data_IF_171969979580
#
_entry.id   IF_171969979580
#
_cell.length_a   1.000
_cell.length_b   1.000
_cell.length_c   1.000
_cell.angle_alpha   90.00
_cell.angle_beta   90.00
_cell.angle_gamma   90.00
#
_symmetry.space_group_name_H-M   'P 1'
#
loop_
_entity.id
_entity.type
_entity.pdbx_description
1 polymer ?
#
# COMPACT_ATOMS: atom_id res chain seq x y z
N UNK A 1 -5.43 14.74 20.68
CA UNK A 1 -4.51 15.61 20.11
C UNK A 1 -3.14 15.09 20.70
N UNK A 2 -1.62 14.82 19.66
CA UNK A 2 -0.95 14.17 19.88
C UNK A 2 -0.02 15.66 20.54
N UNK A 3 1.24 14.64 21.85
CA UNK A 3 1.61 14.91 22.80
C UNK A 3 2.91 14.67 22.61
N UNK A 4 3.30 13.91 22.16
CA UNK A 4 4.59 13.25 22.02
C UNK A 4 4.82 12.83 20.66
N UNK A 5 5.83 12.84 20.16
CA UNK A 5 6.73 12.27 18.96
C UNK A 5 7.84 11.64 19.69
N UNK A 6 7.79 10.19 18.61
CA UNK A 6 8.66 9.00 18.82
C UNK A 6 9.27 8.80 17.33
N UNK A 7 10.26 8.80 17.49
CA UNK A 7 11.33 8.05 16.35
C UNK A 7 11.47 6.70 15.88
N UNK A 8 11.99 6.02 15.04
CA UNK A 8 12.46 4.64 15.16
C UNK A 8 12.89 4.83 13.40
N UNK A 9 14.28 4.11 13.48
CA UNK A 9 14.95 4.23 12.20
C UNK A 9 15.71 2.41 12.39
N UNK A 10 14.91 1.80 11.57
CA UNK A 10 15.27 0.32 10.83
C UNK A 10 16.80 0.55 10.47
N UNK A 11 17.14 -0.71 11.17
CA UNK A 11 18.92 -1.15 10.25
C UNK A 11 18.96 -2.38 9.52
N UNK A 12 17.57 -3.25 9.37
CA UNK A 12 17.57 -4.25 8.51
C UNK A 12 16.80 -3.62 7.18
N UNK A 13 17.13 -4.30 6.05
CA UNK A 13 17.21 -4.23 4.49
C UNK A 13 15.87 -5.86 4.42
N UNK A 14 15.75 -6.26 6.12
CA UNK A 14 14.73 -7.77 4.99
C UNK A 14 13.59 -7.31 5.16
N UNK A 15 12.72 -7.16 4.06
CA UNK A 15 11.07 -6.48 4.20
C UNK A 15 10.35 -7.06 5.00
N UNK A 16 10.64 -8.51 5.21
CA UNK A 16 9.68 -9.11 6.65
C UNK A 16 9.61 -9.04 7.86
N UNK A 17 10.94 -8.57 7.98
CA UNK A 17 11.75 -7.73 9.63
C UNK A 17 10.99 -6.18 9.69
N UNK A 18 10.81 -5.60 8.64
CA UNK A 18 10.67 -4.29 8.75
C UNK A 18 8.93 -3.95 8.57
N UNK A 19 8.04 -5.41 7.77
CA UNK A 19 6.72 -5.24 7.69
C UNK A 19 6.38 -5.61 9.78
N UNK A 20 6.79 -6.59 9.82
CA UNK A 20 7.04 -7.09 11.09
C UNK A 20 7.19 -5.83 12.44
N UNK A 21 7.86 -5.03 12.31
CA UNK A 21 7.95 -3.91 13.16
C UNK A 21 7.47 -2.99 12.78
N UNK A 22 7.20 -2.41 11.50
CA UNK A 22 5.72 -1.63 11.34
C UNK A 22 4.22 -1.88 12.16
N UNK A 23 4.04 -2.93 12.01
CA UNK A 23 2.91 -3.74 12.37
C UNK A 23 3.13 -3.67 13.93
N UNK A 24 4.52 -4.48 14.52
CA UNK A 24 4.96 -4.00 16.57
C UNK A 24 4.44 -2.47 16.80
N UNK A 25 5.17 -1.79 15.92
CA UNK A 25 4.42 -0.24 15.88
C UNK A 25 3.31 -0.01 16.46
N UNK A 26 2.83 -0.17 15.08
CA UNK A 26 1.24 -0.45 14.82
C UNK A 26 0.57 -0.71 16.41
N UNK A 27 0.40 -1.79 16.72
CA UNK A 27 -0.06 -2.18 17.78
C UNK A 27 -0.03 -1.65 19.46
N UNK A 28 1.57 -0.80 19.25
CA UNK A 28 2.15 -0.70 20.64
C UNK A 28 2.03 1.14 20.72
N UNK A 29 1.76 1.48 19.70
CA UNK A 29 1.44 2.87 19.83
C UNK A 29 0.58 3.34 20.91
N UNK A 30 0.62 4.52 21.83
CA UNK A 30 0.12 4.82 22.74
C UNK A 30 -1.00 5.86 22.48
N UNK A 31 -2.03 6.37 23.16
CA UNK A 31 -2.68 7.36 23.28
C UNK A 31 -2.05 8.87 23.57
N UNK A 32 -2.22 9.87 22.23
CA UNK A 32 -1.72 11.18 22.50
C UNK A 32 0.69 11.02 21.86
N UNK A 33 0.89 9.74 21.20
CA UNK A 33 1.86 9.09 20.87
C UNK A 33 1.59 9.63 19.35
N UNK A 34 2.60 9.75 18.16
CA UNK A 34 2.90 9.71 16.71
C UNK A 34 4.44 9.20 17.01
N UNK A 35 4.20 8.14 16.26
CA UNK A 35 5.39 7.55 15.68
C UNK A 35 5.90 7.64 14.13
N UNK A 36 7.34 8.09 14.31
CA UNK A 36 8.12 8.04 12.90
C UNK A 36 8.62 7.12 12.56
N UNK A 37 8.63 6.12 11.82
CA UNK A 37 9.45 4.40 11.41
C UNK A 37 9.96 5.13 10.20
N UNK A 38 11.44 4.62 9.95
CA UNK A 38 12.22 4.63 9.01
C UNK A 38 12.84 3.43 8.55
N UNK A 39 12.58 3.29 7.54
CA UNK A 39 13.29 1.67 6.85
C UNK A 39 13.35 1.61 5.73
N UNK A 40 14.46 0.46 5.15
CA UNK A 40 14.84 0.35 3.95
C UNK A 40 14.58 -1.11 3.85
N UNK A 41 14.42 -1.53 2.58
CA UNK A 41 14.34 -3.10 1.59
C UNK A 41 15.40 -3.28 0.96
N UNK A 42 15.73 -4.19 0.84
CA UNK A 42 16.86 -4.55 -0.43
C UNK A 42 16.31 -5.33 -1.76
N UNK A 43 16.37 -4.62 -2.77
CA UNK A 43 15.48 -5.94 -3.81
C UNK A 43 14.42 -6.47 -3.06
N UNK A 44 13.17 -5.92 -3.49
CA UNK A 44 11.68 -6.52 -2.63
C UNK A 44 10.93 -5.76 -3.46
N UNK A 45 10.06 -6.77 -4.12
CA UNK A 45 8.69 -6.54 -4.62
C UNK A 45 7.53 -6.49 -3.51
N UNK A 46 6.40 -5.46 -3.00
CA UNK A 46 5.90 -5.18 -1.67
C UNK A 46 4.78 -4.70 -2.69
N UNK A 47 3.59 -6.12 -2.61
CA UNK A 47 2.38 -5.94 -2.91
C UNK A 47 1.44 -5.26 -2.17
N UNK A 48 0.65 -4.59 -2.58
CA UNK A 48 -1.15 -4.51 -1.43
C UNK A 48 -1.39 -5.86 -1.08
N UNK A 49 -2.62 -5.59 0.58
CA UNK A 49 -2.65 -6.74 0.71
C UNK A 49 -3.76 -7.49 0.09
N UNK A 50 -4.76 -6.54 -0.93
CA UNK A 50 -5.67 -7.69 -1.34
C UNK A 50 -4.91 -7.89 -3.38
N UNK A 51 -4.09 -7.81 -3.57
CA UNK A 51 -2.76 -7.94 -4.85
C UNK A 51 -2.72 -9.67 -4.75
N UNK A 52 -3.05 -9.40 -6.08
CA UNK A 52 -2.89 -11.20 -6.82
C UNK A 52 -1.35 -11.30 -6.99
N UNK A 53 -0.43 -11.97 -6.38
CA UNK A 53 1.26 -11.51 -6.55
C UNK A 53 1.33 -12.52 -7.89
N UNK A 54 0.70 -13.03 -8.26
CA UNK A 54 1.23 -13.74 -9.56
C UNK A 54 0.92 -13.00 -10.60
N UNK A 55 -0.07 -12.02 -10.78
CA UNK A 55 0.38 -11.03 -11.85
C UNK A 55 0.52 -10.05 -11.57
N UNK A 56 1.10 -9.06 -10.46
CA UNK A 56 1.84 -7.95 -9.79
C UNK A 56 3.41 -8.32 -9.97
N UNK A 57 3.37 -9.47 -9.92
CA UNK A 57 5.24 -9.48 -9.99
C UNK A 57 5.64 -11.12 -10.59
N UNK A 58 6.80 -10.87 -11.40
CA UNK A 58 7.97 -11.53 -12.05
C UNK A 58 8.31 -12.40 -10.64
N UNK A 59 7.72 -13.29 -9.95
CA UNK A 59 8.09 -13.92 -8.48
C UNK A 59 9.18 -14.78 -9.00
N UNK A 60 9.19 -15.47 -10.00
CA UNK A 60 10.47 -16.37 -10.21
C UNK A 60 12.26 -15.68 -10.53
N UNK A 61 11.93 -14.43 -11.42
CA UNK A 61 12.82 -13.75 -11.94
C UNK A 61 13.49 -12.96 -10.83
N UNK A 62 12.35 -12.37 -9.70
CA UNK A 62 13.07 -11.79 -8.44
C UNK A 62 13.48 -12.95 -7.49
N UNK A 63 13.38 -13.84 -7.17
CA UNK A 63 13.50 -15.12 -6.48
C UNK A 63 15.37 -15.47 -6.71
N UNK A 64 15.06 -15.62 -8.49
CA UNK A 64 16.66 -16.04 -8.57
C UNK A 64 17.50 -15.27 -8.69
N UNK A 65 17.54 -13.64 -8.42
CA UNK A 65 18.23 -12.59 -8.54
C UNK A 65 18.25 -12.13 -6.82
N UNK A 66 17.99 -13.25 -5.77
CA UNK A 66 17.48 -13.21 -4.59
C UNK A 66 17.32 -11.96 -3.91
N UNK A 67 15.80 -11.40 -4.44
CA UNK A 67 14.71 -10.72 -4.09
C UNK A 67 14.03 -11.44 -3.44
N UNK A 68 12.98 -10.30 -2.76
CA UNK A 68 11.75 -11.05 -2.07
C UNK A 68 10.36 -10.19 -2.25
N UNK A 69 9.99 -11.46 -2.34
CA UNK A 69 8.15 -10.52 -2.55
C UNK A 69 7.53 -10.72 -1.15
N UNK A 70 7.10 -9.55 -0.76
CA UNK A 70 6.13 -8.88 0.40
C UNK A 70 4.84 -8.58 0.28
N UNK A 71 3.89 -9.20 1.38
CA UNK A 71 2.89 -8.52 1.21
C UNK A 71 2.64 -7.44 2.37
N UNK A 72 2.12 -6.93 2.27
CA UNK A 72 1.97 -4.77 3.38
C UNK A 72 0.62 -5.20 4.07
N UNK A 73 0.24 -4.58 4.94
CA UNK A 73 -1.52 -4.68 5.40
C UNK A 73 -2.21 -3.83 4.88
N UNK A 74 -1.90 -2.43 4.24
CA UNK A 74 -2.23 -1.31 3.39
C UNK A 74 -3.07 -1.91 2.08
N UNK A 75 -3.67 -0.95 1.24
CA UNK A 75 -3.98 -1.41 0.13
C UNK A 75 -2.87 -0.88 -0.91
N UNK A 76 -3.56 -0.47 -2.24
CA UNK A 76 -3.04 0.44 -3.14
C UNK A 76 -2.05 -1.11 -4.05
N UNK A 77 -1.09 -0.17 -5.06
CA UNK A 77 -0.53 -1.19 -6.49
C UNK A 77 0.66 -1.68 -5.91
N UNK A 78 1.69 -2.49 -6.41
CA UNK A 78 2.81 -3.01 -6.30
C UNK A 78 4.12 -1.87 -6.63
N UNK A 79 4.68 -2.21 -5.33
CA UNK A 79 6.49 -0.98 -5.53
C UNK A 79 7.76 -2.19 -5.62
N UNK A 80 8.47 -1.95 -6.13
CA UNK A 80 9.66 -1.84 -5.73
C UNK A 80 10.66 -0.79 -5.28
N UNK A 81 11.50 -2.19 -4.22
CA UNK A 81 12.19 -1.37 -3.25
C UNK A 81 13.89 -1.88 -3.15
N UNK A 82 14.71 -1.02 -3.62
CA UNK A 82 16.17 -1.16 -3.26
C UNK A 82 16.82 -0.26 -1.94
N UNK A 83 17.89 -0.22 -1.97
CA UNK A 83 18.72 0.62 -1.14
C UNK A 83 18.44 1.81 -1.00
N UNK A 84 17.93 2.56 -2.55
CA UNK A 84 17.79 3.90 -3.39
C UNK A 84 16.87 3.94 -2.87
N UNK A 85 15.67 3.15 -2.47
CA UNK A 85 14.11 3.62 -1.92
C UNK A 85 14.20 3.75 -0.01
N UNK A 86 14.04 5.08 0.31
CA UNK A 86 13.52 5.18 1.88
C UNK A 86 12.20 5.27 1.85
N UNK A 87 11.94 4.08 3.26
CA UNK A 87 10.16 4.10 3.48
C UNK A 87 10.35 5.19 4.72
N UNK A 88 8.85 6.14 4.49
CA UNK A 88 8.34 6.19 6.09
C UNK A 88 7.40 5.50 6.48
N UNK A 89 6.63 5.61 7.54
CA UNK A 89 5.65 5.48 8.04
C UNK A 89 5.53 5.97 9.44
N UNK A 90 4.42 6.82 9.30
CA UNK A 90 3.81 7.54 10.46
C UNK A 90 2.62 6.49 10.76
N UNK A 91 2.24 6.03 12.55
CA UNK A 91 1.93 5.42 13.02
C UNK A 91 1.37 6.35 14.38
N UNK A 92 -0.57 6.12 14.26
CA UNK A 92 -0.86 7.08 15.87
C UNK A 92 -1.95 6.05 15.95
N UNK A 93 -2.61 6.95 17.08
CA UNK A 93 -3.95 6.33 17.10
C UNK A 93 -5.12 6.92 16.37
N UNK A 94 -6.09 6.31 15.63
CA UNK A 94 -6.96 6.69 14.30
C UNK A 94 -7.79 8.02 14.66
N UNK A 95 -8.02 8.31 16.20
CA UNK A 95 -8.76 9.40 16.45
C UNK A 95 -7.72 10.61 16.02
N UNK A 96 -6.40 10.42 16.13
CA UNK A 96 -5.81 11.69 15.96
C UNK A 96 -5.12 11.50 14.40
N UNK A 97 -5.76 11.02 13.70
CA UNK A 97 -4.93 11.02 12.43
C UNK A 97 -5.00 11.77 11.56
N UNK A 98 -4.10 12.32 11.11
CA UNK A 98 -4.39 13.35 10.28
C UNK A 98 -3.53 13.51 9.06
N UNK A 99 -4.11 12.83 7.69
CA UNK A 99 -3.09 12.45 6.33
C UNK A 99 -2.80 13.61 5.96
N UNK A 100 -3.31 14.86 5.48
CA UNK A 100 -2.57 16.49 5.50
C UNK A 100 -1.49 17.20 5.97
N UNK A 101 -1.38 17.00 7.50
CA UNK A 101 -0.46 17.32 8.42
C UNK A 101 0.49 16.56 8.24
N UNK A 102 0.61 14.47 8.09
CA UNK A 102 1.23 13.83 7.79
C UNK A 102 2.10 14.10 6.01
N UNK A 103 1.19 14.56 5.40
CA UNK A 103 2.01 14.28 3.91
C UNK A 103 2.67 15.94 3.94
N UNK A 104 2.41 17.29 4.89
CA UNK A 104 3.10 18.31 5.28
C UNK A 104 4.22 18.28 5.68
N UNK A 105 4.72 16.72 6.27
CA UNK A 105 6.26 16.37 6.92
C UNK A 105 7.19 16.14 5.81
N UNK A 106 6.13 15.43 4.71
CA UNK A 106 7.12 14.91 3.61
C UNK A 106 7.32 15.80 2.97
N UNK A 107 6.51 16.90 2.50
CA UNK A 107 6.40 18.01 1.63
C UNK A 107 7.39 19.07 2.31
N UNK A 108 7.60 19.38 3.66
CA UNK A 108 8.34 20.15 4.19
C UNK A 108 9.99 19.59 4.07
N UNK A 109 10.15 18.69 4.09
CA UNK A 109 11.29 17.71 4.16
C UNK A 109 12.25 17.76 2.72
N UNK A 110 11.43 17.90 1.97
CA UNK A 110 11.43 17.58 0.38
C UNK A 110 11.92 19.12 0.04
N UNK A 111 10.86 20.06 0.53
CA UNK A 111 11.23 21.60 0.13
C UNK A 111 12.45 21.95 0.74
N UNK A 112 12.92 21.46 1.92
CA UNK A 112 13.94 22.41 2.41
C UNK A 112 15.66 21.55 2.33
N UNK A 113 15.00 20.48 0.90
CA UNK A 113 16.32 20.36 -0.03
C UNK A 113 15.96 21.99 -0.85
N UNK A 114 15.98 22.45 -1.10
CA UNK A 114 15.38 23.40 -2.43
C UNK A 114 14.29 23.08 -3.92
N UNK A 115 13.70 21.83 -3.23
CA UNK A 115 13.10 20.89 -4.45
C UNK A 115 11.45 21.23 -4.25
N UNK A 116 10.74 22.07 -5.64
CA UNK A 116 9.09 22.08 -5.43
C UNK A 116 8.71 20.64 -5.64
N UNK A 117 8.31 20.02 -4.54
CA UNK A 117 7.58 19.39 -4.51
C UNK A 117 6.08 19.09 -4.17
N UNK A 118 4.96 18.43 -4.78
CA UNK A 118 3.31 18.57 -4.66
C UNK A 118 3.38 17.37 -4.41
N UNK A 119 1.66 17.44 -3.53
CA UNK A 119 0.78 16.11 -3.43
C UNK A 119 0.11 16.46 -5.21
N UNK A 120 -0.37 15.03 -5.85
CA UNK A 120 -0.83 14.72 -6.79
C UNK A 120 -1.88 13.35 -6.57
N UNK A 121 -2.94 13.76 -7.45
CA UNK A 121 -4.27 12.95 -7.11
C UNK A 121 -4.32 12.38 -6.43
N UNK A 122 -4.37 10.84 -5.66
CA UNK A 122 -4.73 10.35 -4.22
C UNK A 122 -3.91 10.19 -3.48
N UNK A 123 -2.56 9.79 -3.67
CA UNK A 123 -1.96 8.81 -3.03
C UNK A 123 -0.40 9.34 -3.56
N UNK A 124 -0.14 10.06 -4.38
CA UNK A 124 1.62 10.09 -4.99
C UNK A 124 1.99 11.70 -4.63
N UNK A 125 2.90 11.95 -4.70
CA UNK A 125 3.75 12.72 -4.17
C UNK A 125 4.49 13.12 -5.70
N UNK A 126 4.73 14.38 -6.19
CA UNK A 126 5.43 14.14 -7.59
C UNK A 126 6.16 15.84 -7.60
N UNK A 127 7.47 15.45 -8.47
CA UNK A 127 8.18 16.71 -9.11
C UNK A 127 7.99 17.17 -10.53
N UNK A 128 7.73 18.45 -10.95
CA UNK A 128 7.36 18.42 -12.34
C UNK A 128 6.35 17.26 -13.08
N UNK A 129 5.37 16.94 -12.30
CA UNK A 129 4.28 15.68 -12.59
C UNK A 129 5.20 14.37 -12.27
N UNK A 130 6.30 14.11 -12.07
CA UNK A 130 6.42 12.74 -11.86
C UNK A 130 6.84 12.49 -10.40
N UNK A 131 6.20 11.26 -10.00
CA UNK A 131 6.27 10.63 -8.41
C UNK A 131 7.39 10.07 -8.50
N UNK A 132 7.84 10.67 -7.26
CA UNK A 132 9.01 10.02 -6.61
C UNK A 132 8.16 9.68 -4.88
N UNK A 133 7.30 9.47 -4.85
CA UNK A 133 6.70 8.76 -3.60
C UNK A 133 5.72 8.38 -3.64
N UNK A 134 5.39 7.12 -3.44
CA UNK A 134 3.85 6.36 -3.23
C UNK A 134 3.29 6.37 -2.23
N UNK A 135 1.87 6.50 -1.33
CA UNK A 135 1.73 6.50 -0.38
C UNK A 135 0.37 5.43 -0.07
N UNK A 136 0.27 4.79 0.92
CA UNK A 136 -0.83 4.23 1.20
C UNK A 136 -1.20 4.01 2.82
N UNK A 137 -2.18 3.49 3.28
CA UNK A 137 -2.93 3.82 4.69
C UNK A 137 -3.66 2.37 5.00
N UNK A 138 -3.61 2.41 6.25
CA UNK A 138 -4.04 1.03 7.05
C UNK A 138 -4.41 1.56 7.97
N UNK A 139 -5.46 1.19 8.55
CA UNK A 139 -6.39 1.11 9.75
C UNK A 139 -6.41 -0.32 10.87
N UNK A 140 -6.24 -0.71 11.85
CA UNK A 140 -6.13 -1.81 12.57
C UNK A 140 -6.57 -1.29 13.77
N UNK A 141 -7.91 -2.06 14.19
CA UNK A 141 -8.56 -1.32 15.51
C UNK A 141 -8.58 0.06 16.00
N UNK A 142 -8.25 0.66 16.82
CA UNK A 142 -8.28 1.96 17.44
C UNK A 142 -7.01 2.58 16.53
N UNK A 143 -5.99 1.65 16.19
CA UNK A 143 -4.85 2.78 15.74
C UNK A 143 -4.64 2.68 14.04
N UNK A 144 -4.19 3.64 13.00
CA UNK A 144 -3.88 3.89 11.81
C UNK A 144 -1.98 4.30 11.52
N UNK A 145 -1.92 3.76 10.44
CA UNK A 145 -0.63 4.39 9.87
C UNK A 145 -1.04 5.27 8.52
N UNK A 146 -0.14 6.00 8.33
CA UNK A 146 0.32 6.21 6.65
C UNK A 146 1.57 5.90 6.37
N UNK A 147 1.95 5.34 5.35
CA UNK A 147 3.09 5.15 5.17
C UNK A 147 3.16 5.28 3.25
N UNK A 148 5.25 4.90 2.95
CA UNK A 148 5.03 5.66 1.98
C UNK A 148 6.80 5.45 1.34
N UNK A 149 6.89 5.63 0.25
CA UNK A 149 8.20 5.25 -0.50
C UNK A 149 8.75 6.77 -1.07
N UNK A 150 10.25 7.09 -0.29
CA UNK A 150 10.88 7.94 -1.56
C UNK A 150 11.96 7.60 -1.89
N UNK A 151 11.33 7.50 -3.68
CA UNK A 151 12.62 7.71 -4.21
C UNK A 151 13.96 8.45 -4.44
N UNK A 152 14.78 8.03 -3.61
CA UNK A 152 16.49 8.65 -3.50
C UNK A 152 16.84 8.53 -4.59
N UNK A 153 17.40 7.32 -4.80
CA UNK A 153 18.21 6.46 -5.84
C UNK A 153 17.58 5.24 -6.32
N UNK A 154 16.73 5.31 -6.86
CA UNK A 154 16.13 3.93 -7.19
C UNK A 154 16.48 3.40 -8.26
N UNK A 155 17.24 1.82 -9.23
CA UNK A 155 16.92 1.49 -10.41
C UNK A 155 15.61 1.86 -10.59
N UNK A 156 15.15 2.36 -11.62
CA UNK A 156 14.40 2.26 -12.46
C UNK A 156 13.65 1.28 -13.38
N UNK A 157 15.04 0.73 -13.91
CA UNK A 157 14.64 -0.35 -14.72
C UNK A 157 14.71 -1.57 -14.16
N UNK A 158 14.73 -2.02 -12.89
CA UNK A 158 14.46 -2.98 -11.79
C UNK A 158 12.85 -2.90 -11.85
N UNK A 159 12.75 -1.53 -11.40
CA UNK A 159 10.97 -1.43 -11.28
C UNK A 159 10.33 -1.98 -12.51
N UNK A 160 10.83 -1.61 -13.76
CA UNK A 160 10.14 -1.99 -14.92
C UNK A 160 10.50 -4.01 -15.15
N UNK A 161 11.71 -4.24 -14.14
CA UNK A 161 11.79 -5.69 -14.53
C UNK A 161 10.75 -6.14 -14.06
N UNK A 162 11.29 -5.89 -12.69
CA UNK A 162 10.32 -7.02 -11.59
C UNK A 162 8.96 -6.99 -11.56
N UNK A 163 7.97 -5.79 -11.66
CA UNK A 163 6.82 -5.06 -11.97
C UNK A 163 6.13 -5.54 -13.65
N UNK A 164 4.73 -6.46 -13.21
CA UNK A 164 3.76 -6.63 -14.19
C UNK A 164 2.71 -5.68 -14.48
N UNK A 165 3.22 -4.61 -15.02
CA UNK A 165 2.59 -3.53 -15.14
C UNK A 165 1.73 -3.34 -16.49
N UNK A 166 0.21 -3.32 -16.22
CA UNK A 166 -0.48 -3.59 -17.17
C UNK A 166 -0.57 -2.58 -18.06
N UNK A 167 -0.95 -2.64 -19.52
CA UNK A 167 -0.88 -1.05 -20.54
C UNK A 167 -1.94 -0.51 -20.13
N UNK A 168 -3.24 -1.02 -19.73
CA UNK A 168 -4.15 -0.24 -18.96
C UNK A 168 -3.89 0.74 -17.97
N UNK A 169 -2.75 0.27 -16.94
CA UNK A 169 -2.22 1.15 -15.94
C UNK A 169 -1.84 2.12 -16.32
N UNK A 170 -0.79 2.00 -17.68
CA UNK A 170 0.21 2.99 -18.11
C UNK A 170 -0.91 3.84 -18.91
N UNK A 171 -1.86 3.79 -19.86
CA UNK A 171 -2.28 4.78 -20.53
C UNK A 171 -3.72 5.15 -19.75
N UNK A 172 -4.19 4.60 -18.84
CA UNK A 172 -5.02 5.55 -17.55
C UNK A 172 -4.03 6.63 -16.70
N UNK A 173 -2.59 7.06 -16.77
CA UNK A 173 -1.80 7.68 -15.87
C UNK A 173 -1.20 8.50 -17.08
N UNK A 174 -1.43 8.43 -18.49
CA UNK A 174 -1.19 9.41 -19.86
C UNK A 174 0.37 9.16 -19.93
N UNK A 175 0.91 8.15 -19.54
CA UNK A 175 2.66 7.65 -19.37
C UNK A 175 2.53 6.29 -20.73
N UNK A 176 3.77 6.47 -21.15
CA UNK A 176 4.43 5.15 -22.24
C UNK A 176 4.82 4.08 -21.26
N UNK A 177 5.44 4.65 -20.09
CA UNK A 177 6.68 3.71 -19.73
C UNK A 177 6.44 3.85 -17.49
N UNK A 178 7.13 3.11 -17.25
CA UNK A 178 7.00 3.01 -15.78
C UNK A 178 7.82 4.35 -15.48
N UNK A 179 9.12 4.20 -15.81
CA UNK A 179 10.54 5.02 -16.08
C UNK A 179 10.20 6.83 -16.82
N UNK A 180 9.11 6.59 -17.74
CA UNK A 180 8.91 8.06 -17.53
C UNK A 180 8.38 8.87 -16.76
N UNK A 181 7.57 7.84 -15.92
CA UNK A 181 6.33 8.35 -14.54
C UNK A 181 6.98 8.78 -13.78
N UNK A 182 8.13 8.29 -13.17
CA UNK A 182 9.00 8.52 -12.05
C UNK A 182 10.57 9.09 -12.14
N UNK A 183 10.59 9.76 -10.88
CA UNK A 183 12.00 10.50 -10.69
C UNK A 183 12.85 10.22 -9.62
N UNK A 184 13.69 9.90 -9.22
CA UNK A 184 14.31 10.17 -7.99
C UNK A 184 14.86 11.55 -7.35
N UNK A 185 14.88 11.72 -6.09
CA UNK A 185 14.97 13.21 -5.24
C UNK A 185 16.78 13.26 -5.92
N UNK A 186 18.07 11.75 -5.78
CA UNK A 186 19.02 12.80 -6.35
C UNK A 186 19.14 13.12 -7.96
N UNK A 187 18.52 13.11 -8.72
CA UNK A 187 17.57 13.58 -10.09
C UNK A 187 18.03 15.10 -9.85
N UNK A 188 17.59 16.08 -8.28
CA UNK A 188 17.88 17.15 -7.99
C UNK A 188 18.71 17.54 -7.57
N UNK A 189 18.85 16.83 -6.60
CA UNK A 189 19.98 16.61 -4.89
C UNK A 189 21.07 15.84 -5.15
N UNK A 190 22.53 15.76 -6.21
CA UNK A 190 22.70 14.71 -6.78
C UNK A 190 23.94 13.98 -4.94
N UNK A 191 23.80 14.93 -4.54
CA UNK A 191 24.70 14.81 -3.01
C UNK A 191 24.06 14.15 -1.98
N UNK A 192 22.65 14.23 -2.44
CA UNK A 192 21.82 13.73 -1.10
C UNK A 192 21.79 12.42 -0.86
N UNK A 193 21.94 11.85 0.92
CA UNK A 193 22.26 10.48 1.19
C UNK A 193 20.89 10.15 1.78
N UNK A 194 20.46 8.75 2.06
CA UNK A 194 19.87 8.21 2.67
C UNK A 194 19.54 8.70 4.25
N UNK A 195 20.63 9.16 4.70
CA UNK A 195 21.05 9.71 6.52
C UNK A 195 20.70 11.10 6.41
N UNK A 196 20.96 11.86 5.58
CA UNK A 196 20.34 13.07 4.95
C UNK A 196 19.24 13.06 4.87
N UNK A 197 18.84 12.24 4.10
CA UNK A 197 16.97 12.21 3.87
C UNK A 197 16.26 12.16 5.31
N UNK A 198 16.67 11.01 6.16
CA UNK A 198 16.19 10.95 7.65
C UNK A 198 16.56 11.69 8.31
N UNK A 199 17.48 13.00 8.47
CA UNK A 199 17.62 13.88 9.31
C UNK A 199 16.94 15.09 8.81
N UNK A 200 16.04 15.37 7.36
CA UNK A 200 15.32 16.20 7.03
C UNK A 200 14.19 15.93 7.00
N UNK A 201 13.33 14.41 7.22
CA UNK A 201 12.29 13.93 7.99
C UNK A 201 12.22 14.32 9.15
N UNK A 202 13.23 14.03 10.08
CA UNK A 202 13.04 14.02 12.03
C UNK A 202 12.49 15.56 11.74
N UNK A 203 13.79 16.79 11.12
CA UNK A 203 13.63 18.35 11.65
C UNK A 203 12.06 18.39 10.70
N UNK A 204 11.75 18.16 9.77
CA UNK A 204 10.30 18.55 9.44
C UNK A 204 9.07 17.82 10.32
N UNK A 205 9.40 17.08 10.83
CA UNK A 205 8.66 15.71 11.70
C UNK A 205 7.92 17.24 12.87
N UNK A 206 9.42 17.69 13.50
CA UNK A 206 9.11 18.14 14.88
C UNK A 206 9.09 19.83 14.30
N UNK A 207 9.32 20.26 13.04
CA UNK A 207 8.66 21.48 12.76
C UNK A 207 7.33 21.45 12.56
N UNK A 208 6.65 20.55 12.26
CA UNK A 208 5.20 20.19 11.38
C UNK A 208 4.49 20.10 13.12
N UNK A 209 5.16 19.35 13.66
CA UNK A 209 4.03 18.96 14.72
C UNK A 209 4.49 19.81 16.11
N UNK A 210 5.59 20.51 15.90
CA UNK A 210 6.26 21.82 17.15
C UNK A 210 6.79 20.97 18.48
N UNK A 211 6.89 19.67 18.42
CA UNK A 211 7.34 19.02 19.40
C UNK A 211 8.46 18.38 19.20
N UNK A 212 9.72 18.36 19.77
CA UNK A 212 10.45 17.13 19.72
C UNK A 212 10.55 15.65 19.92
N UNK A 213 11.12 14.97 18.82
CA UNK A 213 10.77 13.52 18.38
C UNK A 213 11.77 13.00 19.18
N UNK A 214 11.53 11.95 19.92
CA UNK A 214 12.65 11.07 20.48
C UNK A 214 12.74 9.37 20.34
N UNK A 215 14.32 9.08 20.28
CA UNK A 215 14.35 7.81 19.84
C UNK A 215 13.45 7.12 20.61
N UNK A 216 13.10 5.64 19.76
CA UNK A 216 12.76 4.35 20.63
C UNK A 216 13.19 3.81 21.02
N UNK A 217 13.87 3.23 21.73
CA UNK A 217 15.35 2.58 22.36
C UNK A 217 14.79 1.28 21.53
N UNK A 218 15.96 0.24 21.04
CA UNK A 218 15.78 -0.89 20.67
C UNK A 218 15.54 -2.10 21.30
N UNK A 219 15.96 -1.76 22.91
CA UNK A 219 15.15 -2.47 24.28
C UNK A 219 14.15 -2.49 24.72
N UNK A 220 13.31 -1.29 23.99
CA UNK A 220 12.00 -1.79 24.37
C UNK A 220 11.44 -2.54 23.18
N UNK A 221 11.33 -3.05 22.08
CA UNK A 221 11.14 -3.73 21.07
C UNK A 221 11.08 -5.42 21.87
N UNK A 222 9.68 -5.79 21.84
CA UNK A 222 9.40 -7.16 22.18
C UNK A 222 9.63 -8.03 20.74
N UNK A 223 11.39 -8.27 20.52
CA UNK A 223 11.74 -9.02 19.67
C UNK A 223 10.92 -10.72 19.53
N UNK A 224 10.36 -10.90 20.77
CA UNK A 224 9.09 -12.28 20.33
C UNK A 224 8.13 -12.24 19.99
N UNK A 225 7.11 -10.72 20.13
CA UNK A 225 6.23 -10.35 19.28
C UNK A 225 6.49 -10.52 17.75
N UNK A 226 7.80 -9.26 17.72
CA UNK A 226 8.42 -9.30 16.11
C UNK A 226 8.51 -10.77 15.32
N UNK A 227 8.70 -11.31 16.10
CA UNK A 227 9.50 -12.83 15.28
C UNK A 227 8.15 -13.75 15.23
N UNK A 228 6.93 -13.55 15.69
CA UNK A 228 6.03 -14.34 15.33
C UNK A 228 5.25 -13.11 14.33
N UNK A 229 5.32 -11.83 13.90
CA UNK A 229 5.11 -11.26 13.17
C UNK A 229 5.55 -11.61 11.66
N UNK A 230 7.43 -11.64 12.27
CA UNK A 230 8.25 -12.46 10.84
C UNK A 230 7.50 -13.33 10.42
N UNK A 231 7.49 -14.46 11.07
CA UNK A 231 6.73 -15.90 10.60
C UNK A 231 5.64 -15.80 9.51
N UNK A 232 4.68 -14.63 10.23
CA UNK A 232 3.42 -14.46 9.40
C UNK A 232 3.67 -14.21 8.01
N UNK A 233 4.42 -12.87 7.90
CA UNK A 233 4.68 -12.23 6.64
C UNK A 233 5.67 -13.14 5.76
N UNK A 234 7.09 -13.66 6.52
CA UNK A 234 7.60 -14.68 5.55
C UNK A 234 6.65 -15.99 5.19
N UNK A 235 6.01 -16.25 5.45
CA UNK A 235 5.18 -17.45 5.43
C UNK A 235 4.25 -17.39 3.64
N UNK A 236 4.24 -18.42 3.14
CA UNK A 236 3.64 -18.87 1.91
C UNK A 236 2.33 -18.12 1.88
N UNK A 237 1.76 -18.65 2.58
CA UNK A 237 0.04 -17.85 2.64
C UNK A 237 -0.04 -16.80 3.01
N UNK A 238 0.66 -15.92 3.92
CA UNK A 238 0.23 -14.63 3.34
C UNK A 238 0.99 -14.19 2.86
N UNK A 239 2.14 -14.48 1.54
CA UNK A 239 2.60 -13.81 0.02
C UNK A 239 1.73 -13.92 -0.82
N UNK A 240 1.61 -15.19 -0.95
CA UNK A 240 0.59 -16.03 -2.04
C UNK A 240 -1.01 -15.84 -1.91
N UNK A 241 -1.86 -16.00 -0.41
CA UNK A 241 -3.26 -15.98 0.18
C UNK A 241 -3.31 -17.65 -0.46
N UNK A 242 -4.72 -18.09 -0.56
CA UNK A 242 -5.74 -18.93 -0.77
C UNK A 242 -5.91 -18.33 -2.79
N UNK A 243 -6.06 -19.90 -3.07
CA UNK A 243 -6.63 -20.58 -4.15
C UNK A 243 -7.51 -20.87 -4.37
N UNK A 244 -8.96 -20.04 -4.97
CA UNK A 244 -10.02 -21.47 -5.44
C UNK A 244 -10.38 -21.93 -6.37
N UNK A 245 -11.38 -22.98 -6.63
CA UNK A 245 -11.92 -22.86 -8.08
C UNK A 245 -13.00 -22.40 -8.46
N UNK A 246 -12.74 -21.65 -9.03
CA UNK A 246 -13.99 -20.51 -9.82
C UNK A 246 -14.38 -20.91 -11.37
N UNK A 247 -15.88 -20.82 -11.46
CA UNK A 247 -16.61 -21.18 -12.14
C UNK A 247 -16.58 -19.81 -13.31
N UNK A 248 -16.53 -18.17 -12.24
CA UNK A 248 -16.44 -17.10 -13.12
C UNK A 248 -15.62 -16.33 -12.49
N UNK A 249 -15.06 -15.31 -13.67
CA UNK A 249 -13.87 -14.51 -13.34
C UNK A 249 -14.36 -13.19 -13.96
N UNK A 250 -14.31 -12.18 -13.85
CA UNK A 250 -13.96 -11.12 -14.31
C UNK A 250 -12.89 -9.84 -13.62
N UNK A 251 -12.76 -8.99 -14.68
CA UNK A 251 -11.27 -8.12 -14.33
C UNK A 251 -11.68 -7.06 -15.32
N UNK A 252 -11.53 -6.09 -14.54
CA UNK A 252 -11.98 -4.17 -14.87
C UNK A 252 -10.97 -3.26 -14.49
N UNK A 253 -10.85 -2.09 -14.68
CA UNK A 253 -10.16 -1.05 -14.34
C UNK A 253 -10.78 0.23 -14.42
N UNK A 254 -11.09 0.57 -13.12
CA UNK A 254 -12.26 1.61 -12.83
C UNK A 254 -10.73 3.19 -12.05
N UNK A 255 -12.07 4.37 -11.92
CA UNK A 255 -10.97 5.16 -11.54
C UNK A 255 -10.23 5.31 -9.79
N UNK A 256 -10.95 4.05 -9.05
CA UNK A 256 -10.81 3.60 -7.82
C UNK A 256 -9.45 2.85 -7.60
N UNK A 257 -9.25 2.10 -8.61
CA UNK A 257 -8.78 1.02 -8.92
C UNK A 257 -8.71 -0.28 -9.61
N UNK A 258 -7.91 -1.22 -10.04
CA UNK A 258 -8.40 -2.58 -11.02
C UNK A 258 -9.19 -3.49 -9.84
N UNK A 259 -10.10 -4.21 -10.17
CA UNK A 259 -10.74 -5.33 -9.66
C UNK A 259 -10.05 -6.46 -10.79
N UNK A 260 -10.27 -7.71 -10.09
CA UNK A 260 -10.31 -8.85 -9.97
C UNK A 260 -11.13 -9.83 -9.65
N UNK A 261 -12.37 -10.46 -10.18
CA UNK A 261 -13.12 -10.98 -9.36
C UNK A 261 -13.12 -12.45 -9.33
N UNK A 262 -12.97 -13.94 -8.80
CA UNK A 262 -13.16 -15.11 -8.84
C UNK A 262 -13.94 -15.31 -7.86
N UNK A 263 -14.84 -16.28 -8.76
CA UNK A 263 -16.66 -16.42 -8.02
C UNK A 263 -16.16 -18.31 -8.49
N UNK A 264 -16.66 -18.62 -7.13
CA UNK A 264 -16.97 -20.46 -7.08
C UNK A 264 -18.37 -20.31 -7.26
N UNK A 265 -19.29 -20.50 -8.42
CA UNK A 265 -20.56 -20.34 -8.27
C UNK A 265 -21.40 -21.48 -8.63
N UNK A 266 -22.38 -22.33 -7.94
CA UNK A 266 -23.18 -23.24 -7.82
C UNK A 266 -24.59 -23.19 -7.79
N UNK A 267 -25.93 -23.56 -8.49
CA UNK A 267 -26.80 -23.44 -8.64
C UNK A 267 -27.29 -21.64 -8.14
N UNK A 268 -26.87 -21.13 -8.58
CA UNK A 268 -27.05 -19.62 -9.08
C UNK A 268 -26.63 -18.67 -7.39
N UNK A 269 -25.76 -19.39 -6.86
CA UNK A 269 -25.42 -19.12 -5.30
C UNK A 269 -23.71 -18.81 -5.10
N UNK A 270 -23.43 -18.07 -4.68
CA UNK A 270 -21.64 -17.78 -4.71
C UNK A 270 -21.22 -18.24 -3.31
N UNK A 271 -20.71 -19.65 -3.79
CA UNK A 271 -19.83 -20.70 -2.66
C UNK A 271 -18.53 -19.81 -2.45
N UNK A 272 -17.58 -19.70 -3.02
CA UNK A 272 -17.04 -18.74 -2.50
C UNK A 272 -16.29 -17.95 -3.69
N UNK A 273 -15.21 -16.66 -3.21
CA UNK A 273 -14.93 -15.40 -3.65
C UNK A 273 -13.67 -15.02 -3.40
N UNK A 274 -12.91 -14.44 -4.41
CA UNK A 274 -11.85 -13.93 -3.66
C UNK A 274 -11.93 -12.64 -4.96
N UNK A 275 -12.09 -11.38 -4.18
CA UNK A 275 -11.59 -10.06 -4.80
C UNK A 275 -10.36 -9.93 -4.41
N UNK A 276 -9.24 -9.51 -5.42
CA UNK A 276 -8.15 -9.06 -5.87
C UNK A 276 -7.91 -7.64 -6.59
N UNK A 277 -7.70 -6.57 -6.22
CA UNK A 277 -7.67 -5.44 -6.01
C UNK A 277 -6.38 -4.47 -5.46
N UNK A 278 -6.00 -3.28 -6.55
CA UNK A 278 -5.09 -1.76 -6.04
C UNK A 278 -5.87 -0.89 -5.42
N UNK A 279 -7.04 -1.21 -4.97
CA UNK A 279 -7.77 -0.45 -3.98
C UNK A 279 -6.83 -0.07 -2.76
N UNK A 280 -7.38 1.55 -2.82
CA UNK A 280 -6.77 2.02 -1.37
C UNK A 280 -7.21 1.39 0.09
N UNK A 281 -8.88 1.56 -0.22
CA UNK A 281 -9.68 1.09 1.08
C UNK A 281 -9.42 -0.43 0.65
N UNK A 282 -8.75 -1.58 1.60
CA UNK A 282 -8.16 -2.94 1.69
C UNK A 282 -8.94 -3.51 2.45
N UNK A 283 -9.82 -2.85 3.21
CA UNK A 283 -10.52 -3.66 4.31
C UNK A 283 -11.99 -3.57 4.01
N UNK A 284 -12.72 -3.00 2.62
CA UNK A 284 -13.58 -2.62 2.01
C UNK A 284 -13.50 -4.07 1.06
N UNK A 285 -12.32 -4.23 0.49
CA UNK A 285 -12.03 -5.32 -0.94
C UNK A 285 -12.18 -6.31 -0.33
N UNK A 286 -12.29 -6.77 1.09
CA UNK A 286 -11.92 -7.77 1.88
C UNK A 286 -13.09 -8.41 2.38
N UNK A 287 -13.83 -7.31 2.74
CA UNK A 287 -15.12 -7.48 3.49
C UNK A 287 -16.30 -7.82 2.62
N UNK A 288 -16.35 -6.82 1.12
CA UNK A 288 -17.11 -7.63 0.03
C UNK A 288 -16.54 -8.81 -0.35
N UNK A 289 -15.45 -9.63 -0.39
CA UNK A 289 -15.36 -10.77 -0.75
C UNK A 289 -15.67 -11.73 -0.11
N UNK A 290 -16.04 -11.60 1.40
CA UNK A 290 -16.82 -12.24 2.40
C UNK A 290 -17.58 -12.39 2.25
N UNK A 291 -18.48 -10.98 2.16
CA UNK A 291 -20.08 -10.76 1.91
C UNK A 291 -20.34 -11.45 0.92
N UNK A 292 -20.11 -11.48 -0.43
CA UNK A 292 -20.43 -12.21 -1.49
C UNK A 292 -20.83 -13.57 -1.45
N UNK A 293 -19.85 -14.15 -0.14
CA UNK A 293 -20.26 -15.71 -0.71
C UNK A 293 -21.79 -15.85 0.62
N UNK A 294 -22.68 -16.75 -0.12
CA UNK A 294 -23.59 -17.47 0.22
C UNK A 294 -24.82 -16.35 -0.72
N UNK A 295 -24.11 -15.20 -1.15
CA UNK A 295 -25.30 -14.36 -2.11
C UNK A 295 -26.00 -14.74 -3.10
N UNK A 296 -27.08 -14.63 -3.89
CA UNK A 296 -27.80 -15.02 -5.08
C UNK A 296 -26.61 -14.42 -5.80
N UNK A 297 -26.25 -14.98 -7.14
CA UNK A 297 -25.45 -14.10 -8.43
C UNK A 297 -26.81 -13.53 -9.25
N UNK A 298 -26.93 -12.52 -8.34
CA UNK A 298 -27.81 -11.28 -8.91
C UNK A 298 -27.20 -10.03 -8.85
N UNK A 299 -26.79 -9.01 -9.63
CA UNK A 299 -25.63 -7.65 -9.51
C UNK A 299 -27.24 -6.82 -8.41
N UNK A 300 -28.43 -6.74 -8.93
CA UNK A 300 -29.02 -5.99 -8.21
C UNK A 300 -29.31 -6.47 -6.55
N UNK A 301 -29.49 -8.04 -5.95
CA UNK A 301 -29.79 -8.82 -4.84
C UNK A 301 -28.69 -7.88 -4.20
N UNK A 302 -27.46 -8.30 -4.63
CA UNK A 302 -26.47 -8.31 -4.21
C UNK A 302 -26.24 -6.70 -3.38
N UNK A 303 -26.14 -5.35 -4.76
CA UNK A 303 -26.28 -4.01 -4.67
C UNK A 303 -27.14 -3.64 -3.47
N UNK A 304 -28.36 -4.19 -3.10
CA UNK A 304 -29.73 -3.88 -2.05
C UNK A 304 -29.17 -4.52 -1.10
N UNK A 305 -28.49 -5.50 -1.02
CA UNK A 305 -27.78 -6.33 0.67
C UNK A 305 -26.38 -5.78 1.05
N UNK A 306 -25.48 -5.40 -0.21
CA UNK A 306 -24.45 -4.92 0.84
C UNK A 306 -24.17 -3.75 0.70
N UNK A 307 -24.49 -2.37 0.09
CA UNK A 307 -24.82 -0.81 0.12
C UNK A 307 -24.91 -0.54 1.68
N UNK A 308 -25.87 -1.42 2.33
CA UNK A 308 -26.13 -0.63 4.16
C UNK A 308 -24.47 -1.10 4.69
N UNK A 309 -23.81 -1.61 4.50
CA UNK A 309 -22.28 -1.41 4.83
C UNK A 309 -21.21 -0.89 4.37
N UNK A 310 -21.71 0.26 3.45
CA UNK A 310 -20.75 1.20 2.78
C UNK A 310 -21.23 2.44 3.92
N UNK A 311 -19.60 3.04 4.19
CA UNK A 311 -19.76 4.36 4.96
C UNK A 311 -19.47 5.45 4.60
N UNK A 312 -19.33 5.50 2.91
CA UNK A 312 -18.81 6.50 2.59
C UNK A 312 -19.12 6.59 1.09
N UNK A 313 -19.14 7.77 0.32
CA UNK A 313 -19.06 7.34 -1.14
C UNK A 313 -18.16 6.54 -2.57
N UNK A 314 -17.17 6.61 -1.53
CA UNK A 314 -15.95 5.62 -2.30
C UNK A 314 -16.36 4.34 -2.51
N UNK A 315 -16.75 3.71 -1.27
CA UNK A 315 -17.10 2.12 -0.72
C UNK A 315 -18.57 2.15 -1.80
N UNK A 316 -19.47 2.69 -1.38
CA UNK A 316 -20.85 2.85 -2.17
C UNK A 316 -20.20 2.79 -4.30
N UNK A 317 -19.55 3.48 -4.71
CA UNK A 317 -18.98 3.63 -5.88
C UNK A 317 -18.66 2.09 -6.27
N UNK A 318 -17.34 1.43 -5.58
CA UNK A 318 -16.90 0.32 -5.41
C UNK A 318 -17.71 -0.77 -5.95
N UNK A 319 -18.91 -1.26 -4.67
CA UNK A 319 -19.96 -1.89 -5.02
C UNK A 319 -20.70 -1.32 -6.14
N UNK A 320 -21.51 -0.40 -6.75
CA UNK A 320 -21.75 -0.20 -7.77
C UNK A 320 -20.95 -0.90 -8.83
N UNK A 321 -19.94 -0.21 -9.02
CA UNK A 321 -19.18 -0.93 -10.05
C UNK A 321 -18.61 -2.68 -10.69
N UNK A 322 -18.62 -3.28 -8.96
CA UNK A 322 -18.56 -4.56 -9.27
C UNK A 322 -19.84 -4.79 -9.82
N UNK A 323 -20.78 -4.36 -8.92
CA UNK A 323 -22.51 -4.86 -9.45
C UNK A 323 -22.75 -4.86 -11.03
N UNK A 324 -21.98 -3.76 -12.11
CA UNK A 324 -21.93 -3.03 -12.88
C UNK A 324 -21.30 -4.43 -13.91
N UNK A 325 -19.89 -4.51 -13.21
CA UNK A 325 -19.07 -5.85 -13.86
C UNK A 325 -19.63 -6.79 -13.98
N UNK A 326 -20.43 -7.55 -13.20
CA UNK A 326 -20.98 -8.13 -13.34
C UNK A 326 -22.74 -8.63 -13.85
N UNK A 327 -22.78 -7.53 -14.59
CA UNK A 327 -23.82 -7.69 -15.51
C UNK A 327 -23.35 -7.42 -17.00
N UNK A 328 -22.77 -6.72 -16.80
CA UNK A 328 -21.84 -6.83 -18.41
C UNK A 328 -21.59 -8.16 -18.74
N UNK A 329 -20.64 -9.29 -17.97
CA UNK A 329 -20.31 -10.12 -18.30
C UNK A 329 -21.79 -11.67 -18.28
N UNK A 330 -22.68 -11.54 -17.96
CA UNK A 330 -23.77 -12.18 -18.10
C UNK A 330 -24.72 -11.93 -19.07
N UNK A 331 -24.23 -10.50 -19.94
CA UNK A 331 -25.25 -10.53 -21.05
C UNK A 331 -25.28 -11.18 -22.36
N UNK A 332 -25.86 -12.07 -22.70
CA UNK A 332 -26.28 -12.83 -23.94
C UNK A 332 -25.32 -12.72 -25.05
N UNK A 333 -24.77 -11.39 -25.24
CA UNK A 333 -24.07 -10.84 -26.10
C UNK A 333 -22.34 -10.71 -26.24
N UNK A 334 -22.13 -11.50 -25.26
CA UNK A 334 -20.54 -11.58 -24.78
C UNK A 334 -19.77 -12.96 -24.85
N UNK A 335 -20.22 -14.06 -26.56
CA UNK A 335 -19.67 -14.91 -26.71
C UNK A 335 -19.48 -14.89 -28.22
#
# INVERSE_FOLDING_TARGET
MIETLSYYIGNSLNPYLNLSIEEYLLDTVQPGQMILYLWQNERTVVIGKNQNAWKECRFQELEQDGGHLARRLSGGGAVFHDTGNLNFTFLVPTKDYDLSRQMSVILEAVRSLGIDAQKSGRNDITIDGKKFSGNAFCQKGENSYHHGTLMLHVDTQKVAHYLNVSEKKLRSKGVSSVSSRVCNLCDFVPSLTTKEMQQKLLEAFAKVYQLSPLPIPETVIDHKRVMALYNQYSSWEWKFGRKIKFSWEANERFDWGEIQMQLHINEGIIQDAILYSDALDADWIELLSQKLIGCRFEPEYIFLKLQKLSFNQTQNQILSDICSLMRQQNSPDSH
#
